data_IF_096510190272
#
_entry.id   IF_096510190272
#
_cell.length_a   1.000
_cell.length_b   1.000
_cell.length_c   1.000
_cell.angle_alpha   90.00
_cell.angle_beta   90.00
_cell.angle_gamma   90.00
#
_symmetry.space_group_name_H-M   'P 1'
#
loop_
_entity.id
_entity.type
_entity.pdbx_description
1 polymer ?
#
# COMPACT_ATOMS: atom_id res chain seq x y z
N UNK A 1 -13.51 13.72 -5.88
CA UNK A 1 -12.22 13.59 -4.95
C UNK A 1 -11.44 12.22 -5.57
N UNK A 2 -12.25 11.31 -6.58
CA UNK A 2 -11.65 10.47 -7.38
C UNK A 2 -10.57 10.87 -7.89
N UNK A 3 -9.00 10.46 -8.00
CA UNK A 3 -7.77 10.78 -8.67
C UNK A 3 -6.81 11.93 -7.35
N UNK A 4 -7.35 11.88 -6.85
CA UNK A 4 -6.68 12.93 -5.06
C UNK A 4 -5.67 12.00 -5.06
N UNK A 5 -4.44 12.60 -4.65
CA UNK A 5 -3.54 11.85 -3.68
C UNK A 5 -3.96 12.26 -2.53
N UNK A 6 -3.94 11.27 -1.74
CA UNK A 6 -3.80 11.07 -0.18
C UNK A 6 -3.30 11.63 0.48
N UNK A 7 -2.04 11.41 0.21
CA UNK A 7 -0.20 11.55 0.68
C UNK A 7 0.54 10.57 0.46
N UNK A 8 1.82 10.53 0.96
CA UNK A 8 2.92 9.79 1.04
C UNK A 8 3.74 9.39 2.44
N UNK A 9 4.05 8.46 2.89
CA UNK A 9 4.12 7.61 3.89
C UNK A 9 5.29 8.11 4.19
N UNK A 10 6.77 7.70 5.60
CA UNK A 10 7.76 8.05 5.93
C UNK A 10 8.37 6.97 4.80
N UNK A 11 10.13 7.31 4.61
CA UNK A 11 10.37 5.84 4.49
C UNK A 11 10.64 5.05 5.34
N UNK A 12 10.53 3.59 5.02
CA UNK A 12 10.76 2.85 6.02
C UNK A 12 12.32 1.50 5.82
N UNK A 13 13.01 1.07 5.94
CA UNK A 13 13.71 0.00 6.35
C UNK A 13 12.75 -1.30 5.80
N UNK A 14 13.37 -1.88 4.71
CA UNK A 14 13.19 -3.36 4.84
C UNK A 14 14.17 -4.55 5.61
N UNK A 15 13.39 -4.95 6.82
CA UNK A 15 14.61 -5.67 7.65
C UNK A 15 14.45 -7.34 6.86
N UNK A 16 15.70 -8.06 7.60
CA UNK A 16 16.28 -9.37 7.52
C UNK A 16 14.97 -10.08 7.86
N UNK A 17 14.62 -9.75 8.89
CA UNK A 17 13.56 -10.75 9.72
C UNK A 17 12.04 -10.21 8.69
N UNK A 18 11.78 -9.75 7.36
CA UNK A 18 10.46 -9.37 6.42
C UNK A 18 11.05 -10.77 4.99
N UNK A 19 12.14 -10.49 4.67
CA UNK A 19 12.85 -10.99 3.73
C UNK A 19 13.02 -12.26 4.11
N UNK A 20 13.83 -13.25 5.46
CA UNK A 20 13.22 -14.28 5.46
C UNK A 20 12.01 -15.29 5.27
N UNK A 21 11.08 -14.27 5.20
CA UNK A 21 9.32 -14.99 5.29
C UNK A 21 8.81 -14.73 3.94
N UNK A 22 9.58 -14.22 2.73
CA UNK A 22 8.83 -14.20 1.42
C UNK A 22 10.04 -14.30 0.55
N UNK A 23 9.23 -13.90 -0.82
CA UNK A 23 10.46 -13.20 -1.79
C UNK A 23 10.69 -11.67 -1.72
N UNK A 24 12.05 -11.29 -1.92
CA UNK A 24 12.27 -9.93 -1.38
C UNK A 24 11.30 -8.80 -2.72
N UNK A 25 10.54 -9.38 -3.71
CA UNK A 25 9.84 -8.49 -4.22
C UNK A 25 8.87 -8.36 -3.15
N UNK A 26 8.18 -9.11 -2.71
CA UNK A 26 6.95 -9.17 -1.76
C UNK A 26 7.09 -7.79 -0.54
N UNK A 27 8.27 -7.55 -0.26
CA UNK A 27 8.33 -6.68 1.02
C UNK A 27 7.36 -5.39 1.03
N UNK A 28 7.03 -4.83 -0.12
CA UNK A 28 5.97 -3.67 -0.28
C UNK A 28 4.82 -4.34 0.11
N UNK A 29 4.05 -5.47 0.02
CA UNK A 29 2.99 -5.77 0.14
C UNK A 29 3.06 -6.21 1.97
N UNK A 30 3.77 -6.56 2.49
CA UNK A 30 4.30 -6.77 3.76
C UNK A 30 4.21 -5.62 4.70
N UNK A 31 5.01 -4.28 4.14
CA UNK A 31 5.10 -2.98 4.50
C UNK A 31 3.88 -1.94 4.85
N UNK A 32 3.12 -2.90 3.31
CA UNK A 32 1.70 -2.04 2.89
C UNK A 32 1.19 -0.93 3.89
N UNK A 33 0.55 -2.36 4.94
CA UNK A 33 -0.15 -1.73 6.01
C UNK A 33 0.08 -1.20 7.00
N UNK A 34 1.55 -1.07 7.10
CA UNK A 34 1.94 -0.35 8.00
C UNK A 34 2.32 1.48 7.55
N UNK A 35 2.84 1.35 6.75
CA UNK A 35 2.68 2.79 6.12
C UNK A 35 1.70 3.24 5.48
N UNK A 36 0.37 2.50 5.20
CA UNK A 36 -0.76 3.10 4.79
C UNK A 36 -1.08 3.57 6.06
N UNK A 37 -0.97 3.27 7.38
CA UNK A 37 -1.67 3.99 8.69
C UNK A 37 -0.97 5.47 8.72
N UNK A 38 0.26 5.73 8.21
CA UNK A 38 0.56 6.74 8.51
C UNK A 38 0.17 7.83 7.23
N UNK A 39 -0.64 7.26 6.12
CA UNK A 39 -0.82 8.09 5.28
C UNK A 39 -2.30 8.43 5.27
N UNK A 40 -3.07 7.48 5.13
CA UNK A 40 -4.24 7.51 5.02
C UNK A 40 -5.41 6.67 6.74
N UNK A 41 -6.20 7.06 7.65
CA UNK A 41 -6.86 6.37 8.45
C UNK A 41 -8.25 7.10 8.08
N UNK A 42 -8.99 5.99 8.51
CA UNK A 42 -11.03 5.79 8.29
C UNK A 42 -11.52 5.82 9.45
N UNK A 43 -11.78 6.96 9.72
CA UNK A 43 -12.41 7.17 10.90
C UNK A 43 -14.15 6.89 10.72
N UNK A 44 -14.97 6.42 11.64
CA UNK A 44 -15.97 5.63 11.81
C UNK A 44 -16.27 4.37 11.28
N UNK A 45 -15.52 3.52 11.13
CA UNK A 45 -15.31 2.41 10.79
C UNK A 45 -14.23 1.58 11.65
N UNK A 46 -15.20 0.51 12.22
CA UNK A 46 -14.62 -0.78 13.09
C UNK A 46 -13.57 -1.61 12.58
N UNK A 47 -13.51 -1.62 11.20
CA UNK A 47 -11.97 -2.09 10.37
C UNK A 47 -12.24 -2.23 9.24
N UNK A 48 -10.81 -2.10 8.37
CA UNK A 48 -10.21 -1.96 6.92
C UNK A 48 -9.94 -3.46 7.01
N UNK A 49 -10.27 -4.59 6.21
CA UNK A 49 -10.30 -6.21 5.43
C UNK A 49 -9.54 -5.72 4.09
N UNK A 50 -8.98 -6.59 4.13
CA UNK A 50 -7.78 -6.29 3.16
C UNK A 50 -8.23 -7.40 2.00
N UNK A 51 -8.89 -6.76 0.98
CA UNK A 51 -9.75 -7.68 -0.40
C UNK A 51 -8.68 -8.09 -1.72
N UNK A 52 -8.01 -7.89 -1.14
CA UNK A 52 -6.60 -8.20 -2.76
C UNK A 52 -6.16 -6.52 -3.11
N UNK A 53 -5.70 -7.02 -4.78
CA UNK A 53 -4.74 -6.20 -5.21
C UNK A 53 -5.16 -6.61 -6.98
N UNK A 54 -5.34 -5.56 -7.57
CA UNK A 54 -5.70 -5.65 -9.03
C UNK A 54 -4.34 -4.52 -9.75
N UNK A 55 -4.12 -5.19 -11.08
CA UNK A 55 -2.82 -4.77 -11.43
C UNK A 55 -1.24 -4.50 -10.85
N UNK A 56 -1.15 -5.53 -9.90
CA UNK A 56 0.02 -5.45 -9.18
C UNK A 56 1.03 -5.71 -9.81
N UNK A 57 2.01 -5.34 -10.20
CA UNK A 57 3.19 -5.18 -10.99
C UNK A 57 4.73 -4.92 -9.59
N UNK A 58 5.65 -5.77 -9.77
CA UNK A 58 6.76 -5.36 -9.19
C UNK A 58 7.83 -5.04 -10.26
N UNK A 59 8.52 -3.75 -9.98
CA UNK A 59 9.33 -3.46 -10.54
C UNK A 59 10.80 -4.16 -9.69
N UNK A 60 11.77 -3.06 -9.35
CA UNK A 60 13.11 -2.89 -8.71
C UNK A 60 13.26 -3.61 -7.02
N UNK A 61 13.55 -4.55 -7.21
CA UNK A 61 13.46 -5.41 -5.47
C UNK A 61 14.42 -4.45 -4.86
N UNK A 62 13.82 -4.30 -3.53
CA UNK A 62 14.33 -3.83 -2.65
C UNK A 62 15.20 -4.44 -1.24
N UNK A 63 16.29 -4.89 -1.80
CA UNK A 63 17.21 -6.00 -0.28
C UNK A 63 16.87 -5.62 1.10
N UNK A 64 17.53 -6.18 2.14
CA UNK A 64 17.14 -5.90 2.95
C UNK A 64 18.11 -4.60 3.40
N UNK A 65 18.09 -3.97 4.29
CA UNK A 65 18.71 -2.55 4.64
C UNK A 65 17.63 -1.68 3.45
N UNK A 66 17.25 -1.99 2.22
CA UNK A 66 16.99 -0.68 1.43
C UNK A 66 15.65 -0.07 2.22
N UNK A 67 15.43 1.13 1.53
CA UNK A 67 14.51 2.07 2.20
C UNK A 67 13.14 2.00 1.03
N UNK A 68 12.07 1.86 1.62
CA UNK A 68 10.86 2.18 1.11
C UNK A 68 9.92 3.16 1.25
N UNK A 69 9.32 3.52 0.35
CA UNK A 69 8.10 4.40 0.94
C UNK A 69 7.33 4.51 -0.13
N UNK A 70 5.87 4.63 0.86
CA UNK A 70 4.67 4.31 -0.53
C UNK A 70 3.62 5.61 -0.79
N UNK A 71 3.05 6.14 -1.53
CA UNK A 71 2.34 6.54 -2.15
C UNK A 71 0.77 6.48 -2.25
N UNK A 72 -0.24 6.96 -1.51
CA UNK A 72 -1.72 6.56 -2.07
C UNK A 72 -2.25 7.79 -2.79
N UNK A 73 -3.51 7.10 -3.65
CA UNK A 73 -4.03 7.93 -4.14
C UNK A 73 -5.80 7.48 -4.48
N UNK A 74 -6.61 7.94 -4.26
CA UNK A 74 -8.07 7.80 -4.31
C UNK A 74 -8.03 7.21 -5.26
N UNK A 75 -8.54 5.78 -6.03
CA UNK A 75 -8.84 5.59 -7.19
C UNK A 75 -10.36 5.47 -7.31
N UNK A 76 -10.91 4.51 -6.48
CA UNK A 76 -12.38 4.17 -6.26
C UNK A 76 -13.23 4.24 -4.94
N UNK A 77 -14.32 4.63 -5.16
CA UNK A 77 -15.01 4.23 -3.94
C UNK A 77 -16.56 3.63 -4.38
N UNK A 78 -16.63 2.43 -3.87
CA UNK A 78 -18.45 1.83 -4.13
C UNK A 78 -19.15 1.09 -2.72
N UNK A 79 -19.96 2.06 -3.02
CA UNK A 79 -21.25 1.86 -1.85
C UNK A 79 -21.67 0.54 -1.80
N UNK A 80 -21.80 -0.18 -1.10
CA UNK A 80 -21.94 -1.51 -0.81
C UNK A 80 -23.24 -1.43 0.57
N UNK A 81 -23.56 -0.58 0.71
CA UNK A 81 -24.88 -0.45 2.02
C UNK A 81 -24.35 -0.07 3.19
N UNK A 82 -23.96 -1.20 3.95
CA UNK A 82 -23.80 -1.26 5.12
C UNK A 82 -21.87 -1.41 5.16
N UNK A 83 -21.22 -1.33 4.28
CA UNK A 83 -19.90 -1.34 3.83
C UNK A 83 -19.59 -0.28 3.09
N UNK A 84 -18.17 -0.04 2.61
CA UNK A 84 -17.61 0.74 1.31
C UNK A 84 -16.17 0.15 1.07
N UNK A 85 -16.43 -0.09 -0.17
CA UNK A 85 -15.18 -0.36 -1.24
C UNK A 85 -14.58 0.99 -1.67
N UNK A 86 -13.24 0.56 -1.10
CA UNK A 86 -12.64 1.64 -1.16
C UNK A 86 -11.13 0.90 -2.23
N UNK A 87 -10.59 1.81 -3.43
CA UNK A 87 -9.69 1.05 -4.10
C UNK A 87 -8.66 2.39 -3.82
N UNK A 88 -7.32 1.83 -3.52
CA UNK A 88 -6.00 3.22 -3.26
C UNK A 88 -5.07 2.58 -4.45
N UNK A 89 -4.87 3.86 -4.92
CA UNK A 89 -3.49 3.45 -6.32
C UNK A 89 -2.50 3.58 -5.31
N UNK A 90 -1.47 2.74 -5.25
CA UNK A 90 -0.42 2.71 -4.54
C UNK A 90 0.67 2.22 -5.70
N UNK A 91 1.72 3.34 -4.97
CA UNK A 91 2.95 3.66 -5.88
C UNK A 91 4.24 2.99 -4.25
N UNK A 92 5.03 2.33 -4.59
CA UNK A 92 5.99 1.97 -3.62
C UNK A 92 7.44 2.38 -4.80
N UNK A 93 7.97 3.58 -3.99
CA UNK A 93 8.84 3.90 -4.44
C UNK A 93 10.32 3.39 -3.22
N UNK A 94 11.62 3.32 -4.25
CA UNK A 94 12.59 2.60 -3.28
C UNK A 94 13.55 4.13 -3.58
N UNK A 95 14.45 4.43 -2.29
CA UNK A 95 15.32 5.42 -1.86
C UNK A 95 16.70 4.88 -2.94
N UNK A 96 16.68 5.91 -3.84
CA UNK A 96 17.77 5.77 -4.85
C UNK A 96 17.83 5.80 -6.40
N UNK A 97 16.84 5.07 -6.59
CA UNK A 97 16.22 4.31 -7.53
C UNK A 97 14.88 5.11 -8.39
N UNK A 98 14.85 5.28 -9.62
CA UNK A 98 13.83 6.07 -10.16
C UNK A 98 12.47 5.31 -10.65
N UNK A 99 12.73 3.95 -10.55
CA UNK A 99 11.30 3.16 -10.92
C UNK A 99 10.78 3.06 -9.85
N UNK A 100 9.35 2.72 -9.50
CA UNK A 100 8.96 1.84 -8.37
C UNK A 100 8.91 0.21 -8.33
N UNK A 101 9.50 0.83 -7.07
CA UNK A 101 9.51 -1.12 -6.68
C UNK A 101 8.33 -1.77 -6.51
N UNK A 102 7.04 -1.31 -6.47
CA UNK A 102 5.74 -1.77 -6.80
C UNK A 102 4.76 -1.49 -7.00
N UNK A 103 3.64 -1.15 -7.90
CA UNK A 103 2.79 -0.60 -8.43
C UNK A 103 1.15 -1.24 -8.19
N UNK A 104 0.35 -0.71 -8.08
CA UNK A 104 -1.17 -1.59 -8.39
C UNK A 104 -2.44 -0.75 -7.25
N UNK A 105 -3.38 -1.35 -7.40
CA UNK A 105 -4.92 -1.01 -6.79
C UNK A 105 -4.92 -1.64 -5.80
N UNK A 106 -4.44 -0.99 -4.70
CA UNK A 106 -5.15 -1.89 -3.68
C UNK A 106 -7.06 -1.84 -2.86
N UNK A 107 -7.55 -2.83 -2.83
CA UNK A 107 -9.26 -3.20 -2.67
C UNK A 107 -9.25 -3.15 -1.17
N UNK A 108 -9.92 -2.32 -0.64
CA UNK A 108 -10.39 -2.68 0.62
C UNK A 108 -11.45 -2.20 1.28
N UNK A 109 -11.96 -3.46 2.40
CA UNK A 109 -13.62 -3.20 2.54
C UNK A 109 -13.36 -2.61 4.00
N UNK A 110 -14.24 -1.42 3.84
CA UNK A 110 -14.53 -0.71 5.40
C UNK A 110 -15.71 -1.55 5.97
N UNK A 111 -15.97 -1.93 6.98
CA UNK A 111 -17.26 -2.74 7.58
C UNK A 111 -17.32 -1.68 9.07
N UNK A 112 -18.59 -1.83 9.73
CA UNK A 112 -19.00 -0.77 10.53
C UNK A 112 -18.29 -1.09 11.90
#
# INVERSE_FOLDING_TARGET
MVGRELGVSSWAEVSAGLQAATDPAFAPLLLGPVLKAQVVRFAGWRSSLNYGYEDLRFGVPVPVGGLLRLRLQLAALHDRGSSLEIVLRQTFEAAGVAEPACTGCWRLRLVP
#
